data_IF_783651436566
#
_entry.id   IF_783651436566
#
_cell.length_a   1.000
_cell.length_b   1.000
_cell.length_c   1.000
_cell.angle_alpha   90.00
_cell.angle_beta   90.00
_cell.angle_gamma   90.00
#
_symmetry.space_group_name_H-M   'P 1'
#
loop_
_entity.id
_entity.type
_entity.pdbx_description
1 polymer ?
#
# COMPACT_ATOMS: atom_id res chain seq x y z
N UNK A 1 -17.80 -7.43 -28.06
CA UNK A 1 -17.41 -6.84 -27.80
C UNK A 1 -17.93 -6.44 -26.08
N UNK A 2 -17.24 -7.21 -25.15
CA UNK A 2 -17.82 -7.22 -23.98
C UNK A 2 -17.33 -6.68 -23.39
N UNK A 3 -18.11 -5.43 -22.78
CA UNK A 3 -17.57 -4.23 -21.87
C UNK A 3 -17.51 -4.76 -20.53
N UNK A 4 -16.52 -5.11 -19.88
CA UNK A 4 -16.78 -5.56 -18.26
C UNK A 4 -16.99 -4.51 -17.60
N UNK A 5 -17.77 -4.28 -17.54
CA UNK A 5 -18.30 -3.08 -16.47
C UNK A 5 -17.76 -3.73 -15.05
N UNK A 6 -16.55 -2.56 -14.39
CA UNK A 6 -15.72 -2.55 -13.34
C UNK A 6 -16.81 -2.28 -12.38
N UNK A 7 -17.34 -3.21 -11.79
CA UNK A 7 -18.09 -2.78 -10.27
C UNK A 7 -16.91 -2.01 -9.57
N UNK A 8 -17.78 -1.28 -9.03
CA UNK A 8 -16.76 0.35 -8.49
C UNK A 8 -17.12 -1.18 -6.89
N UNK A 9 -16.33 -1.80 -6.56
CA UNK A 9 -16.53 -2.05 -4.74
C UNK A 9 -15.01 -1.57 -4.16
N UNK A 10 -15.66 0.13 -3.86
CA UNK A 10 -14.76 0.68 -2.71
C UNK A 10 -15.29 -0.32 -1.59
N UNK A 11 -14.36 -0.89 -0.71
CA UNK A 11 -14.33 -0.94 0.02
C UNK A 11 -14.54 0.04 1.12
N UNK A 12 -15.46 0.73 1.45
CA UNK A 12 -15.80 1.17 2.43
C UNK A 12 -16.10 0.20 3.61
N UNK A 13 -15.55 0.33 4.17
CA UNK A 13 -15.37 0.13 5.86
C UNK A 13 -16.39 1.31 6.33
N UNK A 14 -17.68 1.28 5.72
CA UNK A 14 -18.74 2.03 6.50
C UNK A 14 -19.03 1.23 7.74
N UNK A 15 -18.91 1.32 8.58
CA UNK A 15 -19.21 0.97 9.99
C UNK A 15 -20.44 2.04 10.22
N UNK A 16 -21.28 1.28 9.78
CA UNK A 16 -22.79 2.14 10.17
C UNK A 16 -22.75 2.52 11.78
N UNK A 17 -22.60 3.53 12.11
CA UNK A 17 -23.02 4.22 12.93
C UNK A 17 -23.77 3.77 14.35
N UNK A 18 -23.56 2.87 15.28
CA UNK A 18 -24.25 1.53 15.62
C UNK A 18 -23.49 0.85 15.82
N UNK A 19 -22.28 0.86 16.82
CA UNK A 19 -21.62 -0.62 17.59
C UNK A 19 -20.73 -1.81 16.83
N UNK A 20 -19.88 -1.80 16.97
CA UNK A 20 -18.97 -2.57 17.46
C UNK A 20 -17.23 -1.86 17.19
N UNK A 21 -16.26 -1.77 18.36
CA UNK A 21 -15.39 -1.40 18.73
C UNK A 21 -14.38 -2.40 17.54
N UNK A 22 -13.88 -2.65 16.59
CA UNK A 22 -13.12 -3.06 15.64
C UNK A 22 -11.44 -2.90 16.58
N UNK A 23 -11.68 -4.41 16.78
CA UNK A 23 -9.97 -3.21 18.03
C UNK A 23 -8.55 -4.37 17.56
N UNK A 24 -9.23 -4.76 16.31
CA UNK A 24 -7.99 -5.06 15.37
C UNK A 24 -8.31 -5.48 14.06
N UNK A 25 -8.05 -5.05 12.77
CA UNK A 25 -8.15 -5.01 11.59
C UNK A 25 -6.83 -6.11 11.00
N UNK A 26 -6.83 -7.16 10.62
CA UNK A 26 -5.74 -7.56 10.02
C UNK A 26 -5.51 -7.85 8.55
N UNK A 27 -4.54 -7.76 7.79
CA UNK A 27 -4.30 -8.16 6.27
C UNK A 27 -3.25 -9.48 6.87
N UNK A 28 -3.91 -10.53 6.34
CA UNK A 28 -3.10 -12.02 6.51
C UNK A 28 -2.66 -12.43 5.00
N UNK A 29 -1.85 -12.40 4.46
CA UNK A 29 -0.63 -12.80 3.07
C UNK A 29 -0.12 -14.42 3.59
N UNK A 30 -0.18 -15.04 2.51
CA UNK A 30 -0.10 -16.71 3.01
C UNK A 30 1.43 -16.67 2.09
N UNK A 31 2.21 -17.29 3.05
CA UNK A 31 3.90 -17.34 2.38
C UNK A 31 3.61 -18.88 1.84
N UNK A 32 4.40 -19.11 0.61
CA UNK A 32 5.20 -20.76 0.92
C UNK A 32 5.66 -21.81 1.35
N UNK A 33 5.61 -23.00 0.91
CA UNK A 33 5.64 -24.27 1.52
C UNK A 33 7.04 -24.95 1.65
N UNK A 34 7.68 -25.58 2.15
CA UNK A 34 8.91 -26.56 1.93
C UNK A 34 7.94 -27.82 1.44
N UNK A 35 7.81 -28.80 0.83
CA UNK A 35 7.97 -29.77 0.43
C UNK A 35 9.21 -31.02 1.49
N UNK A 36 8.98 -30.79 2.84
CA UNK A 36 9.90 -31.82 4.05
C UNK A 36 9.07 -31.63 5.56
N UNK A 37 7.72 -32.08 5.97
CA UNK A 37 7.37 -32.07 6.95
C UNK A 37 8.12 -31.20 7.91
N UNK A 38 7.34 -30.09 8.47
CA UNK A 38 7.04 -29.82 9.83
C UNK A 38 6.74 -28.83 9.44
N UNK A 39 5.05 -28.29 9.57
CA UNK A 39 4.60 -26.58 9.69
C UNK A 39 4.84 -25.67 10.75
N UNK A 40 5.45 -24.56 9.99
CA UNK A 40 4.99 -23.22 10.34
C UNK A 40 4.56 -22.31 9.32
N UNK A 41 2.88 -22.12 9.27
CA UNK A 41 2.62 -20.94 8.63
C UNK A 41 2.92 -19.81 9.01
N UNK A 42 3.49 -19.23 8.06
CA UNK A 42 3.74 -17.64 7.65
C UNK A 42 3.03 -17.16 7.02
N UNK A 43 2.49 -16.05 7.72
CA UNK A 43 0.95 -15.22 7.89
C UNK A 43 1.80 -14.12 8.02
N UNK A 44 2.11 -13.53 7.00
CA UNK A 44 2.45 -11.86 7.20
C UNK A 44 1.03 -11.25 7.95
N UNK A 45 0.84 -10.79 9.17
CA UNK A 45 -0.37 -9.94 9.51
C UNK A 45 0.16 -8.62 9.40
N UNK A 46 -0.66 -7.53 9.13
CA UNK A 46 -0.43 -6.12 9.61
C UNK A 46 -1.70 -5.50 10.68
N UNK A 47 -1.39 -5.30 11.77
CA UNK A 47 -2.28 -4.75 12.15
C UNK A 47 -3.16 -3.18 11.77
N UNK A 48 -4.41 -3.06 11.63
CA UNK A 48 -4.81 -1.64 11.05
C UNK A 48 -4.95 -0.69 12.48
N UNK A 49 -4.73 0.40 12.21
CA UNK A 49 -5.41 1.21 13.91
C UNK A 49 -6.32 2.09 12.81
N UNK A 50 -7.34 2.11 13.42
CA UNK A 50 -8.63 3.39 13.10
C UNK A 50 -8.39 4.43 12.86
N UNK A 51 -8.58 5.64 12.23
CA UNK A 51 -8.52 6.97 12.50
C UNK A 51 -9.28 7.45 12.13
N UNK A 52 -9.97 8.44 11.42
CA UNK A 52 -10.85 9.24 11.77
C UNK A 52 -12.23 8.86 10.49
N UNK A 53 -13.05 8.39 10.69
CA UNK A 53 -14.57 7.98 9.77
C UNK A 53 -13.98 7.02 9.09
N UNK A 54 -13.72 6.05 10.05
CA UNK A 54 -13.72 4.46 9.75
C UNK A 54 -12.72 4.38 9.09
N UNK A 55 -11.24 5.42 8.39
CA UNK A 55 -10.44 5.07 7.86
C UNK A 55 -9.50 4.07 8.16
N UNK A 56 -8.34 3.25 7.84
CA UNK A 56 -7.47 2.41 8.82
C UNK A 56 -6.12 2.66 8.26
N UNK A 57 -5.37 2.53 8.83
CA UNK A 57 -3.73 2.86 8.39
C UNK A 57 -3.15 1.39 9.22
N UNK A 58 -2.19 1.00 7.97
CA UNK A 58 -1.10 0.37 8.87
C UNK A 58 0.20 0.79 9.00
N UNK A 59 1.08 0.07 9.09
CA UNK A 59 2.82 0.22 9.15
C UNK A 59 3.08 -0.52 8.47
N UNK A 60 4.23 -0.02 7.72
CA UNK A 60 5.77 -0.30 6.67
C UNK A 60 6.92 0.40 7.10
N UNK A 61 8.03 -0.60 6.97
CA UNK A 61 9.56 -0.16 7.01
C UNK A 61 9.64 -0.22 5.44
N UNK A 62 10.14 0.99 5.17
CA UNK A 62 10.97 1.73 3.72
C UNK A 62 12.48 2.05 3.93
N UNK A 63 13.09 1.30 2.85
CA UNK A 63 14.70 1.39 2.89
C UNK A 63 15.22 0.18 4.35
N UNK A 64 16.29 0.48 3.58
CA UNK A 64 17.48 -0.18 4.43
C UNK A 64 17.72 0.15 5.99
N UNK A 65 17.42 0.93 6.11
CA UNK A 65 17.34 2.02 7.46
C UNK A 65 16.13 1.80 8.50
N UNK A 66 14.85 1.11 7.56
CA UNK A 66 13.65 0.69 7.82
C UNK A 66 13.21 2.17 8.44
N UNK A 67 12.79 3.12 7.74
CA UNK A 67 12.08 4.06 7.75
C UNK A 67 10.49 3.98 8.08
N UNK A 68 9.94 4.04 9.03
CA UNK A 68 8.63 3.78 9.68
C UNK A 68 7.36 4.42 8.68
N UNK A 69 6.53 3.91 7.66
CA UNK A 69 5.33 4.92 7.17
C UNK A 69 4.60 4.36 7.35
N UNK A 70 3.19 5.05 7.70
CA UNK A 70 2.14 4.79 7.41
C UNK A 70 1.38 4.66 6.58
N UNK A 71 0.51 3.81 6.00
CA UNK A 71 -0.16 3.41 4.89
C UNK A 71 -1.71 3.28 5.13
N UNK A 72 -2.47 3.14 3.88
CA UNK A 72 -3.35 2.60 3.47
C UNK A 72 -3.50 1.36 3.01
N UNK A 73 -3.57 0.14 2.99
CA UNK A 73 -3.56 -0.91 2.59
C UNK A 73 -4.89 -0.81 1.64
N UNK A 74 -5.23 -0.12 0.35
CA UNK A 74 -6.38 0.06 -0.63
C UNK A 74 -6.15 -1.40 -1.80
N UNK A 75 -7.55 -1.89 -1.90
CA UNK A 75 -7.84 -3.10 -2.87
C UNK A 75 -8.25 -2.53 -4.16
N UNK A 76 -8.44 -1.39 -4.25
CA UNK A 76 -8.74 -0.56 -5.85
C UNK A 76 -7.64 -0.08 -6.53
N UNK A 77 -6.61 -0.40 -5.98
CA UNK A 77 -5.27 -0.45 -7.02
C UNK A 77 -4.36 -1.08 -6.49
N UNK A 78 -3.58 -1.26 -7.92
CA UNK A 78 -1.93 -1.90 -8.24
C UNK A 78 -1.23 -1.47 -7.66
N UNK A 79 -1.13 0.63 -7.02
CA UNK A 79 -0.11 1.58 -6.66
C UNK A 79 0.20 0.91 -5.81
N UNK A 80 0.97 0.62 -5.09
CA UNK A 80 1.98 1.27 -3.95
C UNK A 80 3.12 2.82 -4.19
N UNK A 81 2.43 3.57 -2.93
CA UNK A 81 3.57 4.72 -2.89
C UNK A 81 3.67 5.18 -1.33
N UNK A 82 4.28 5.82 -1.02
CA UNK A 82 4.81 6.63 0.44
C UNK A 82 4.98 7.78 0.03
N UNK A 83 4.89 8.78 1.12
CA UNK A 83 5.13 10.21 0.66
C UNK A 83 6.74 10.41 1.24
N UNK A 84 7.06 11.83 0.00
CA UNK A 84 8.12 12.01 0.44
C UNK A 84 8.17 13.01 1.75
N UNK A 85 9.57 13.36 2.22
CA UNK A 85 10.01 14.14 3.27
C UNK A 85 9.97 15.43 2.74
N UNK A 86 9.19 16.38 3.75
CA UNK A 86 9.18 18.07 2.43
C UNK A 86 8.15 18.29 1.89
N UNK A 87 7.34 17.45 1.87
CA UNK A 87 5.85 16.87 0.86
C UNK A 87 4.59 17.53 1.45
N UNK A 88 3.22 17.51 1.15
CA UNK A 88 2.23 17.67 1.43
C UNK A 88 2.18 17.23 3.29
N UNK A 89 2.46 15.96 3.73
CA UNK A 89 2.01 15.28 4.42
C UNK A 89 3.13 15.30 6.32
N UNK A 90 3.60 16.80 6.06
CA UNK A 90 4.24 16.55 7.52
C UNK A 90 3.91 16.01 8.97
N UNK A 91 2.33 15.91 8.65
CA UNK A 91 1.64 15.32 9.79
C UNK A 91 2.00 13.69 9.91
N UNK A 92 2.50 13.15 9.00
CA UNK A 92 2.97 12.05 9.28
C UNK A 92 4.50 11.22 9.08
N UNK A 93 4.76 9.69 8.77
CA UNK A 93 6.28 9.67 8.75
C UNK A 93 5.96 9.53 7.03
N UNK A 94 7.35 10.96 6.85
CA UNK A 94 7.44 10.80 5.46
C UNK A 94 8.91 10.03 5.55
N UNK A 95 9.15 9.65 3.71
CA UNK A 95 10.18 8.93 3.35
C UNK A 95 11.21 9.70 3.35
N UNK A 96 12.41 9.67 3.59
CA UNK A 96 13.70 10.21 3.23
C UNK A 96 14.39 9.31 2.52
N UNK A 97 14.80 9.57 1.25
CA UNK A 97 15.45 8.86 0.28
C UNK A 97 16.77 9.31 0.35
N UNK A 98 17.47 8.88 1.86
CA UNK A 98 19.05 9.27 1.34
C UNK A 98 19.67 8.05 1.61
N UNK A 99 21.37 8.45 1.46
CA UNK A 99 22.06 7.27 1.65
C UNK A 99 21.77 6.14 2.30
N UNK A 100 21.12 5.75 3.30
CA UNK A 100 21.33 5.09 4.30
C UNK A 100 19.85 4.03 4.05
N UNK A 101 18.84 4.84 3.10
CA UNK A 101 17.64 3.94 2.86
C UNK A 101 18.38 3.08 1.76
N UNK A 102 19.48 3.39 0.83
CA UNK A 102 19.42 2.57 -0.54
C UNK A 102 18.63 2.99 -1.42
N UNK A 103 17.84 4.10 -1.41
CA UNK A 103 16.45 3.73 -2.14
C UNK A 103 17.23 4.35 -3.99
N UNK A 104 16.72 4.05 -4.85
CA UNK A 104 16.95 4.36 -6.03
C UNK A 104 16.01 5.20 -7.15
N UNK A 105 16.00 6.57 -6.65
CA UNK A 105 15.41 6.92 -7.59
C UNK A 105 15.50 7.32 -9.28
N UNK A 106 14.55 6.71 -10.01
CA UNK A 106 14.71 5.88 -11.23
C UNK A 106 14.40 7.39 -12.40
N UNK A 107 14.41 8.29 -12.38
CA UNK A 107 13.77 9.74 -12.95
C UNK A 107 12.56 9.81 -13.53
N UNK A 108 11.76 8.47 -13.38
CA UNK A 108 10.05 8.36 -14.37
C UNK A 108 9.53 8.54 -13.32
N UNK A 109 8.40 9.71 -13.95
CA UNK A 109 7.64 10.54 -13.00
C UNK A 109 6.03 9.29 -12.90
N UNK A 110 5.40 9.57 -11.49
CA UNK A 110 3.62 8.87 -11.89
C UNK A 110 3.23 9.64 -11.28
N UNK A 111 1.76 9.84 -11.87
CA UNK A 111 0.76 10.54 -11.77
C UNK A 111 -0.84 9.86 -11.04
N UNK A 112 -1.22 9.70 -10.52
CA UNK A 112 -2.53 8.72 -9.52
C UNK A 112 -3.32 9.71 -9.34
N UNK A 113 -4.63 9.43 -9.95
CA UNK A 113 -5.77 10.15 -9.49
C UNK A 113 -6.96 9.62 -8.20
N UNK A 114 -7.11 9.95 -7.56
CA UNK A 114 -7.91 8.99 -6.19
C UNK A 114 -8.83 10.12 -6.01
N UNK A 115 -10.05 9.81 -7.08
CA UNK A 115 -11.54 10.48 -6.70
C UNK A 115 -11.32 12.12 -6.57
N UNK A 116 -11.09 13.06 -5.61
CA UNK A 116 -10.91 14.35 -5.88
C UNK A 116 -9.84 14.88 -5.90
N UNK A 117 -8.92 13.78 -5.69
CA UNK A 117 -6.95 14.23 -5.36
C UNK A 117 -6.03 13.66 -6.54
N UNK A 118 -4.78 14.39 -6.41
CA UNK A 118 -3.96 13.52 -7.52
C UNK A 118 -2.84 13.98 -6.46
N UNK A 119 -2.53 12.88 -6.46
CA UNK A 119 -1.10 12.71 -6.21
C UNK A 119 0.21 12.36 -7.54
N UNK A 120 1.20 12.72 -7.13
CA UNK A 120 2.12 12.95 -8.28
C UNK A 120 3.93 12.90 -7.65
N UNK A 121 4.65 12.07 -8.24
CA UNK A 121 5.86 11.48 -7.51
C UNK A 121 6.87 11.13 -8.94
N UNK A 122 7.88 10.19 -8.13
CA UNK A 122 9.17 9.55 -8.87
C UNK A 122 9.33 8.07 -8.62
N UNK A 123 8.87 7.25 -9.34
CA UNK A 123 9.27 6.01 -9.25
C UNK A 123 10.85 5.81 -8.24
N UNK A 124 10.79 4.72 -7.99
CA UNK A 124 12.34 4.28 -7.06
C UNK A 124 12.14 2.95 -6.47
N UNK A 125 13.58 2.10 -6.79
CA UNK A 125 13.32 0.76 -6.21
C UNK A 125 13.58 1.16 -4.92
N UNK A 126 13.54 0.36 -4.10
CA UNK A 126 13.40 0.38 -2.24
C UNK A 126 13.25 -0.99 -2.08
N UNK A 127 13.33 -1.11 -0.86
CA UNK A 127 13.15 -2.50 -0.03
C UNK A 127 12.26 -1.83 0.97
N UNK A 128 11.14 -2.94 1.00
CA UNK A 128 10.30 -2.56 1.58
C UNK A 128 9.68 -3.76 2.74
N UNK A 129 8.77 -3.54 3.29
CA UNK A 129 8.84 -4.46 4.77
C UNK A 129 7.25 -4.20 5.87
N UNK A 130 6.67 -5.37 5.42
CA UNK A 130 4.99 -5.73 5.88
C UNK A 130 4.99 -6.63 6.79
N UNK A 131 4.36 -5.90 7.96
CA UNK A 131 4.76 -7.15 9.03
C UNK A 131 6.26 -8.35 8.89
N UNK A 132 5.92 -9.53 8.57
CA UNK A 132 6.79 -10.37 8.47
C UNK A 132 7.66 -10.42 7.34
N UNK A 133 6.89 -10.26 6.29
CA UNK A 133 7.38 -10.18 5.14
C UNK A 133 8.51 -8.70 4.57
N UNK A 134 9.86 -9.00 3.89
CA UNK A 134 10.63 -8.55 3.63
C UNK A 134 10.71 -8.36 1.89
N UNK A 135 10.53 -7.34 1.70
CA UNK A 135 10.95 -7.27 -0.21
C UNK A 135 12.10 -6.33 -0.08
N UNK A 136 12.69 -6.86 -1.33
CA UNK A 136 13.93 -6.25 -1.91
C UNK A 136 13.65 -5.83 -3.13
N UNK A 137 14.40 -4.35 -3.16
CA UNK A 137 14.16 -3.80 -4.75
C UNK A 137 12.88 -3.58 -5.52
N UNK A 138 12.19 -3.91 -4.81
CA UNK A 138 10.62 -3.04 -5.03
C UNK A 138 10.61 -1.60 -5.80
N UNK A 139 9.96 -1.62 -6.83
CA UNK A 139 9.55 -0.33 -7.79
C UNK A 139 8.19 -0.18 -7.00
N UNK A 140 8.41 1.52 -6.05
CA UNK A 140 7.42 1.90 -5.35
C UNK A 140 7.44 3.66 -5.99
N UNK A 141 5.86 4.08 -5.76
CA UNK A 141 6.02 5.73 -5.79
C UNK A 141 6.89 6.32 -4.78
N UNK A 142 7.51 7.25 -4.82
CA UNK A 142 7.51 8.34 -4.22
C UNK A 142 6.81 9.91 -4.48
N UNK A 143 5.68 9.85 -3.69
CA UNK A 143 5.26 10.71 -3.93
C UNK A 143 5.13 12.22 -3.41
N UNK A 144 5.60 13.09 -3.99
CA UNK A 144 6.05 14.96 -3.78
C UNK A 144 5.19 15.76 -3.69
N UNK A 145 3.87 15.57 -4.69
CA UNK A 145 3.07 16.73 -4.42
C UNK A 145 1.31 16.10 -4.38
N UNK A 146 0.70 16.59 -3.35
CA UNK A 146 -0.87 16.28 -3.49
C UNK A 146 -1.65 17.49 -3.40
N UNK A 147 -2.57 17.30 -4.48
CA UNK A 147 -3.49 18.48 -4.65
C UNK A 147 -4.88 18.16 -4.80
N UNK A 148 -5.85 19.05 -4.98
CA UNK A 148 -7.10 18.76 -5.06
C UNK A 148 -7.66 19.01 -6.49
N UNK A 149 -7.90 17.91 -7.16
CA UNK A 149 -8.50 18.11 -8.55
C UNK A 149 -9.90 19.87 -8.48
N UNK A 150 -10.50 19.81 -7.26
CA UNK A 150 -11.24 21.14 -7.14
C UNK A 150 -10.41 21.39 -5.85
N UNK A 151 -10.26 22.96 -5.99
CA UNK A 151 -9.77 23.47 -4.44
C UNK A 151 -10.28 23.88 -3.36
N UNK A 152 -11.84 23.63 -3.81
CA UNK A 152 -13.10 23.66 -3.16
C UNK A 152 -12.99 22.40 -2.03
N UNK A 153 -12.66 21.20 -2.49
CA UNK A 153 -13.20 20.10 -1.73
C UNK A 153 -12.06 19.60 -0.75
N UNK A 154 -10.45 20.75 -0.64
CA UNK A 154 -9.06 20.54 0.12
C UNK A 154 -8.61 19.14 -0.43
N UNK A 155 -7.05 18.74 -0.19
CA UNK A 155 -6.60 17.91 -0.15
C UNK A 155 -7.59 16.92 0.84
N UNK A 156 -7.84 15.02 0.46
CA UNK A 156 -8.11 14.32 1.05
C UNK A 156 -6.84 13.47 1.85
N UNK A 157 -7.12 12.60 2.90
CA UNK A 157 -5.96 12.63 3.94
C UNK A 157 -5.78 11.12 3.38
N UNK A 158 -4.34 11.18 2.98
CA UNK A 158 -3.90 9.88 2.89
C UNK A 158 -2.46 9.68 3.20
N UNK A 159 -1.57 8.79 3.94
CA UNK A 159 -0.74 8.90 4.61
C UNK A 159 0.41 8.32 3.83
N UNK A 160 0.27 7.33 2.68
CA UNK A 160 0.80 6.57 2.05
C UNK A 160 -0.64 5.54 1.35
N UNK A 161 0.03 4.61 0.91
CA UNK A 161 -0.57 3.51 0.04
C UNK A 161 0.03 2.03 -0.22
N UNK A 162 -0.85 1.00 -0.03
CA UNK A 162 -0.12 0.17 -0.27
C UNK A 162 -1.07 -0.79 -1.00
N UNK A 163 -1.34 -0.66 -2.31
CA UNK A 163 -2.22 -1.43 -3.35
C UNK A 163 -2.27 -3.11 -3.74
N UNK A 164 -3.55 -3.63 -3.38
CA UNK A 164 -3.85 -4.99 -3.60
C UNK A 164 -4.53 -5.04 -4.13
N UNK A 165 -4.52 -4.69 -5.52
CA UNK A 165 -4.91 -5.30 -6.92
C UNK A 165 -4.14 -6.40 -7.40
N UNK A 166 -4.60 -7.11 -7.81
CA UNK A 166 -3.49 -8.43 -8.96
C UNK A 166 -2.78 -7.59 -10.09
N UNK A 167 -3.89 -6.85 -11.00
CA UNK A 167 -3.38 -6.74 -11.96
C UNK A 167 -3.25 -5.05 -11.98
N UNK A 168 -1.96 -5.20 -12.85
CA UNK A 168 -1.92 -3.40 -12.75
C UNK A 168 -3.20 -2.02 -13.38
N UNK A 169 -3.62 -1.60 -12.14
CA UNK A 169 -4.46 -0.24 -12.96
C UNK A 169 -3.81 0.60 -14.02
N UNK A 170 -2.49 0.63 -14.30
CA UNK A 170 -2.48 2.21 -15.31
C UNK A 170 -1.02 1.17 -16.24
N UNK A 171 -1.31 1.55 -17.44
CA UNK A 171 0.47 1.10 -18.54
C UNK A 171 1.83 1.57 -18.09
N UNK A 172 1.97 1.78 -16.68
CA UNK A 172 2.99 2.41 -16.05
C UNK A 172 3.31 1.38 -14.59
N UNK A 173 2.62 0.55 -14.10
CA UNK A 173 3.05 -0.63 -13.78
C UNK A 173 3.56 -2.14 -14.58
N UNK A 174 5.12 -1.93 -13.70
CA UNK A 174 6.00 -3.23 -14.63
C UNK A 174 5.15 -4.77 -13.47
N UNK A 175 5.15 -4.81 -12.06
CA UNK A 175 4.16 -5.39 -11.29
C UNK A 175 3.62 -4.14 -10.17
N UNK A 176 2.59 -5.08 -9.54
CA UNK A 176 1.61 -5.00 -8.55
C UNK A 176 2.72 -5.19 -7.34
N UNK A 177 2.54 -5.11 -5.67
CA UNK A 177 3.12 -5.70 -5.28
C UNK A 177 2.63 -7.14 -4.68
N UNK A 178 1.40 -7.62 -4.71
CA UNK A 178 1.13 -8.96 -4.82
C UNK A 178 1.40 -9.58 -6.22
N UNK A 179 1.70 -8.86 -7.16
CA UNK A 179 2.12 -9.77 -8.53
C UNK A 179 3.55 -10.22 -7.92
N UNK A 180 4.27 -9.02 -7.83
CA UNK A 180 5.69 -9.17 -6.84
C UNK A 180 5.80 -10.65 -6.11
N UNK A 181 4.91 -10.83 -5.02
CA UNK A 181 4.99 -11.24 -3.99
C UNK A 181 4.62 -13.01 -4.54
N UNK A 182 3.91 -13.06 -5.45
CA UNK A 182 3.32 -14.28 -6.00
C UNK A 182 4.57 -14.65 -6.78
N UNK A 183 4.92 -13.99 -7.63
CA UNK A 183 5.87 -14.51 -8.91
C UNK A 183 7.56 -14.82 -8.28
N UNK A 184 7.79 -13.71 -6.88
CA UNK A 184 8.99 -14.13 -5.96
C UNK A 184 8.91 -15.39 -5.12
N UNK A 185 7.55 -16.15 -5.35
CA UNK A 185 7.18 -17.47 -4.55
C UNK A 185 7.20 -16.45 -2.71
N UNK A 186 7.03 -15.73 -2.41
CA UNK A 186 6.61 -15.35 -1.08
C UNK A 186 5.39 -14.72 -0.73
N UNK A 187 4.20 -15.52 -2.00
CA UNK A 187 2.87 -15.72 -1.87
C UNK A 187 2.62 -17.08 -2.13
N UNK A 188 1.99 -18.26 -1.74
CA UNK A 188 1.34 -19.62 -1.80
C UNK A 188 0.66 -19.41 -2.99
N UNK A 189 -0.78 -18.25 -2.73
CA UNK A 189 -1.69 -17.80 -3.63
C UNK A 189 -1.38 -16.37 -3.80
N UNK A 190 -2.08 -15.97 -5.03
CA UNK A 190 -2.16 -14.36 -5.41
C UNK A 190 -3.96 -14.27 -4.44
N UNK A 191 -3.59 -14.19 -3.43
CA UNK A 191 -4.85 -13.78 -2.00
C UNK A 191 -4.47 -13.36 -0.67
N UNK A 192 -4.94 -12.40 0.02
CA UNK A 192 -5.01 -11.95 0.96
C UNK A 192 -6.55 -12.20 1.60
N UNK A 193 -6.49 -11.68 2.76
CA UNK A 193 -7.85 -11.41 3.54
C UNK A 193 -8.00 -10.32 4.36
N UNK A 194 -8.92 -9.92 4.40
CA UNK A 194 -9.09 -8.94 5.47
C UNK A 194 -9.84 -9.53 6.45
N UNK A 195 -9.67 -9.65 7.99
CA UNK A 195 -10.68 -9.83 8.88
C UNK A 195 -10.40 -8.67 9.89
N UNK A 196 -12.05 -8.56 10.26
CA UNK A 196 -12.35 -7.67 11.74
C UNK A 196 -12.53 -8.65 13.11
N UNK A 197 -11.73 -8.29 13.96
CA UNK A 197 -11.92 -9.09 14.82
C UNK A 197 -12.88 -8.45 16.39
#
# INVERSE_FOLDING_TARGET
MNFCRAILITVHVIIATGSRNVTNLGIKLYAPHSLSGRFKRATASVELTEARLGHYFGVVFVGRDRQLIHVVFDTTTGLTWVPKVGGHWSKYHEFYPGPASDAVLTGRQFSKEYLLNIVEGEWMWVDLEIGDIKLSQLTIGLASRLYAKNPTFGTGFFPGVVGLQFDGDTPYFEKTLLGYLFESRNIASPQFTLSFQ
#
